data_IF_476070833729
#
_entry.id   IF_476070833729
#
_cell.length_a   1.000
_cell.length_b   1.000
_cell.length_c   1.000
_cell.angle_alpha   90.00
_cell.angle_beta   90.00
_cell.angle_gamma   90.00
#
_symmetry.space_group_name_H-M   'P 1'
#
loop_
_entity.id
_entity.type
_entity.pdbx_description
1 polymer ?
#
# COMPACT_ATOMS: atom_id res chain seq x y z
N UNK A 1 49.70 -42.70 -39.01
CA UNK A 1 49.19 -41.17 -39.03
C UNK A 1 48.55 -41.77 -40.37
N UNK A 2 47.47 -42.06 -40.03
CA UNK A 2 45.55 -42.22 -41.32
C UNK A 2 45.04 -42.94 -40.12
N UNK A 3 43.54 -41.84 -39.87
CA UNK A 3 42.29 -42.21 -39.45
C UNK A 3 41.64 -43.91 -38.92
N UNK A 4 41.15 -43.70 -38.00
CA UNK A 4 39.95 -44.20 -38.29
C UNK A 4 38.90 -43.90 -36.50
N UNK A 5 37.93 -43.21 -36.24
CA UNK A 5 36.92 -43.85 -35.44
C UNK A 5 36.21 -44.85 -35.79
N UNK A 6 35.59 -45.39 -34.44
CA UNK A 6 34.46 -45.71 -34.56
C UNK A 6 33.87 -46.75 -33.44
N UNK A 7 32.87 -46.66 -32.99
CA UNK A 7 31.90 -47.33 -31.80
C UNK A 7 31.78 -48.28 -30.84
N UNK A 8 31.10 -48.01 -29.82
CA UNK A 8 30.42 -48.52 -28.94
C UNK A 8 31.09 -50.34 -28.53
N UNK A 9 30.63 -50.36 -27.02
CA UNK A 9 29.36 -49.97 -26.52
C UNK A 9 29.85 -51.06 -25.05
N UNK A 10 28.79 -50.64 -23.71
CA UNK A 10 28.73 -51.34 -22.64
C UNK A 10 30.08 -52.18 -22.17
N UNK A 11 30.22 -51.92 -20.63
CA UNK A 11 30.63 -52.87 -19.73
C UNK A 11 29.77 -52.52 -18.85
N UNK A 12 28.95 -53.60 -18.00
CA UNK A 12 28.39 -53.42 -17.09
C UNK A 12 29.02 -53.75 -15.74
N UNK A 13 28.97 -53.58 -14.66
CA UNK A 13 29.48 -54.18 -13.05
C UNK A 13 29.00 -53.61 -11.93
N UNK A 14 28.96 -54.23 -11.02
CA UNK A 14 27.67 -54.75 -9.71
C UNK A 14 27.43 -53.48 -9.03
N UNK A 15 26.67 -54.51 -8.15
CA UNK A 15 25.84 -53.26 -6.96
C UNK A 15 26.83 -52.98 -5.77
N UNK A 16 26.12 -51.64 -4.88
CA UNK A 16 26.51 -51.64 -3.74
C UNK A 16 25.42 -50.55 -3.23
N UNK A 17 24.97 -51.23 -1.85
CA UNK A 17 23.74 -50.88 -1.24
C UNK A 17 24.57 -49.41 -0.54
N UNK A 18 23.45 -48.16 -0.83
CA UNK A 18 23.43 -47.01 0.17
C UNK A 18 22.35 -46.05 -0.11
N UNK A 19 21.58 -46.14 0.86
CA UNK A 19 20.79 -45.45 1.11
C UNK A 19 21.03 -44.13 1.94
N UNK A 20 20.49 -42.56 2.03
CA UNK A 20 20.92 -41.83 2.59
C UNK A 20 20.13 -41.47 3.49
N UNK A 21 20.14 -42.03 5.01
CA UNK A 21 19.31 -41.72 6.13
C UNK A 21 19.11 -40.22 5.86
N UNK A 22 18.40 -39.07 5.21
CA UNK A 22 18.44 -37.77 5.47
C UNK A 22 17.65 -36.97 5.41
N UNK A 23 16.07 -37.40 5.69
CA UNK A 23 14.97 -36.58 5.40
C UNK A 23 14.48 -36.96 6.89
N UNK A 24 14.54 -37.60 7.49
CA UNK A 24 13.79 -37.74 9.02
C UNK A 24 13.40 -36.91 9.99
N UNK A 25 14.73 -35.80 10.15
CA UNK A 25 14.67 -34.90 11.37
C UNK A 25 13.94 -33.70 10.79
N UNK A 26 13.88 -33.08 9.53
CA UNK A 26 13.64 -31.82 9.34
C UNK A 26 12.00 -32.08 9.01
N UNK A 27 11.02 -33.08 9.52
CA UNK A 27 9.71 -32.97 9.53
C UNK A 27 9.14 -33.21 10.97
N UNK A 28 10.12 -33.60 11.93
CA UNK A 28 10.00 -33.23 13.19
C UNK A 28 9.77 -32.36 14.03
N UNK A 29 10.31 -30.79 13.50
CA UNK A 29 9.91 -29.75 14.15
C UNK A 29 8.89 -29.03 13.48
N UNK A 30 8.25 -29.56 12.41
CA UNK A 30 7.38 -28.64 11.97
C UNK A 30 5.77 -29.46 13.00
N UNK A 31 5.84 -30.26 13.62
CA UNK A 31 4.58 -30.65 14.35
C UNK A 31 4.69 -30.53 15.86
N UNK A 32 5.43 -29.64 16.64
CA UNK A 32 5.18 -29.18 17.94
C UNK A 32 5.16 -27.92 18.61
N UNK A 33 5.08 -26.89 17.37
CA UNK A 33 4.64 -25.28 18.13
C UNK A 33 3.58 -24.97 17.08
N UNK A 34 2.85 -25.61 16.53
CA UNK A 34 1.37 -25.29 15.94
C UNK A 34 0.47 -25.26 16.68
N UNK A 35 0.33 -24.87 17.65
CA UNK A 35 -0.74 -24.66 18.84
C UNK A 35 -0.26 -23.41 20.02
N UNK A 36 0.01 -22.80 19.17
CA UNK A 36 -0.42 -21.08 19.77
C UNK A 36 -1.93 -20.54 19.50
N UNK A 37 -2.51 -20.89 21.09
CA UNK A 37 -3.83 -20.37 21.04
C UNK A 37 -4.14 -19.25 19.85
N UNK A 38 -4.70 -19.09 19.04
CA UNK A 38 -5.38 -17.93 18.10
C UNK A 38 -6.60 -17.67 18.88
N UNK A 39 -6.92 -16.75 20.23
CA UNK A 39 -7.68 -15.52 20.38
C UNK A 39 -9.01 -16.06 18.84
N UNK A 40 -10.06 -16.31 19.58
CA UNK A 40 -10.43 -15.97 17.95
C UNK A 40 -11.20 -14.62 18.09
N UNK A 41 -11.01 -14.05 17.07
CA UNK A 41 -11.38 -12.24 16.43
C UNK A 41 -12.86 -12.52 17.20
N UNK A 42 -12.89 -11.31 17.78
CA UNK A 42 -14.04 -11.03 18.15
C UNK A 42 -14.99 -10.42 16.54
N UNK A 43 -16.34 -10.85 16.91
CA UNK A 43 -17.37 -10.69 15.67
C UNK A 43 -17.39 -9.49 15.06
N UNK A 44 -16.99 -8.44 16.15
CA UNK A 44 -17.03 -6.81 15.54
C UNK A 44 -15.64 -6.86 14.87
N UNK A 45 -14.46 -7.11 15.11
CA UNK A 45 -13.54 -7.23 14.38
C UNK A 45 -13.39 -7.69 13.07
N UNK A 46 -13.99 -9.20 13.24
CA UNK A 46 -14.28 -9.44 11.68
C UNK A 46 -14.78 -8.62 11.01
N UNK A 47 -15.97 -8.01 11.22
CA UNK A 47 -16.60 -7.13 10.66
C UNK A 47 -15.58 -5.86 10.82
N UNK A 48 -15.19 -5.27 11.14
CA UNK A 48 -14.48 -4.56 11.05
C UNK A 48 -13.23 -4.57 9.42
N UNK A 49 -12.86 -5.92 9.69
CA UNK A 49 -11.81 -6.08 8.72
C UNK A 49 -12.83 -6.21 7.23
N UNK A 50 -14.24 -6.78 7.38
CA UNK A 50 -14.24 -7.22 6.05
C UNK A 50 -14.67 -5.16 5.63
N UNK A 51 -15.00 -4.79 6.00
CA UNK A 51 -15.30 -3.21 5.97
C UNK A 51 -14.40 -2.65 5.05
N UNK A 52 -13.06 -2.97 5.96
CA UNK A 52 -11.72 -2.58 5.27
C UNK A 52 -11.45 -3.46 4.48
N UNK A 53 -12.18 -4.30 3.60
CA UNK A 53 -12.12 -5.04 2.60
C UNK A 53 -10.32 -5.65 2.82
N UNK A 54 -10.23 -6.47 4.06
CA UNK A 54 -8.97 -6.74 4.36
C UNK A 54 -8.93 -8.34 3.57
N UNK A 55 -8.22 -9.23 3.20
CA UNK A 55 -8.23 -10.34 2.42
C UNK A 55 -8.58 -11.57 4.12
N UNK A 56 -9.32 -12.13 3.59
CA UNK A 56 -9.78 -13.11 5.07
C UNK A 56 -8.45 -14.07 5.33
N UNK A 57 -7.34 -14.37 4.61
CA UNK A 57 -6.43 -14.91 4.35
C UNK A 57 -5.34 -14.80 4.87
N UNK A 58 -5.10 -13.01 5.44
CA UNK A 58 -4.73 -12.44 6.42
C UNK A 58 -3.93 -13.19 7.30
N UNK A 59 -2.58 -13.32 7.74
CA UNK A 59 -2.43 -13.74 9.05
C UNK A 59 -2.09 -13.03 10.52
N UNK A 60 -3.12 -12.97 11.63
CA UNK A 60 -3.31 -12.64 12.58
C UNK A 60 -2.37 -13.05 14.16
N UNK A 61 -2.15 -12.23 14.56
CA UNK A 61 -1.35 -12.67 15.62
C UNK A 61 -1.73 -12.12 17.30
N UNK A 62 -1.56 -12.47 18.41
CA UNK A 62 -1.66 -12.02 19.38
C UNK A 62 -1.04 -11.21 19.90
N UNK A 63 -0.35 -9.67 19.96
CA UNK A 63 0.76 -9.30 20.60
C UNK A 63 0.70 -9.74 21.43
N UNK A 64 2.38 -9.77 21.93
CA UNK A 64 3.08 -10.25 23.15
C UNK A 64 4.50 -9.29 22.85
N UNK A 65 4.47 -8.53 22.42
CA UNK A 65 5.59 -7.30 22.98
C UNK A 65 6.22 -6.84 21.34
N UNK A 66 7.31 -5.86 21.10
CA UNK A 66 7.62 -5.54 20.17
C UNK A 66 8.88 -6.17 19.55
N UNK A 67 9.68 -7.27 20.05
CA UNK A 67 10.19 -7.82 19.34
C UNK A 67 9.24 -9.42 18.45
N UNK A 68 8.40 -9.52 19.37
CA UNK A 68 7.17 -10.22 18.81
C UNK A 68 6.75 -9.67 17.55
N UNK A 69 6.57 -8.36 17.51
CA UNK A 69 5.40 -7.99 16.40
C UNK A 69 6.69 -8.14 15.71
N UNK A 70 8.16 -7.06 15.73
CA UNK A 70 9.86 -7.15 14.61
C UNK A 70 9.72 -8.72 14.07
N UNK A 71 9.78 -9.68 14.79
CA UNK A 71 10.45 -10.70 14.04
C UNK A 71 9.15 -11.19 13.00
N UNK A 72 7.76 -11.16 13.17
CA UNK A 72 6.43 -11.94 12.66
C UNK A 72 6.54 -10.31 11.48
N UNK A 73 6.89 -9.21 11.75
CA UNK A 73 6.46 -8.47 10.77
C UNK A 73 7.52 -8.71 9.61
N UNK A 74 9.09 -8.54 10.24
CA UNK A 74 9.97 -9.17 9.07
C UNK A 74 9.88 -10.27 8.33
N UNK A 75 9.34 -11.43 9.23
CA UNK A 75 8.69 -12.88 8.72
C UNK A 75 8.07 -12.42 7.74
N UNK A 76 6.80 -11.73 7.66
CA UNK A 76 5.47 -11.34 6.78
C UNK A 76 5.97 -10.52 5.85
N UNK A 77 6.72 -9.92 5.62
CA UNK A 77 7.56 -8.90 4.95
C UNK A 77 8.47 -9.68 3.44
N UNK A 78 8.94 -10.67 4.44
CA UNK A 78 10.21 -11.56 3.60
C UNK A 78 8.87 -13.03 2.53
N UNK A 79 8.25 -13.14 3.61
CA UNK A 79 7.19 -13.84 2.50
C UNK A 79 6.54 -13.23 1.29
N UNK A 80 5.86 -11.89 1.31
CA UNK A 80 5.36 -10.62 0.77
C UNK A 80 6.18 -10.23 -0.37
N UNK A 81 7.31 -10.10 -0.43
CA UNK A 81 8.13 -10.36 -1.79
C UNK A 81 8.73 -11.39 -2.27
N UNK A 82 8.72 -12.60 -1.61
CA UNK A 82 9.33 -13.54 -2.12
C UNK A 82 7.92 -14.66 -2.59
N UNK A 83 6.67 -14.02 -2.53
CA UNK A 83 5.54 -14.73 -2.78
C UNK A 83 4.85 -13.62 -3.58
N UNK A 84 4.71 -13.57 -4.51
CA UNK A 84 3.77 -12.52 -5.41
C UNK A 84 2.19 -12.68 -4.90
N UNK A 85 1.24 -13.91 -4.48
CA UNK A 85 0.23 -14.03 -4.11
C UNK A 85 0.16 -14.15 -2.57
N UNK A 86 1.15 -13.58 -1.64
CA UNK A 86 1.08 -13.44 -0.52
C UNK A 86 0.63 -11.91 0.07
N UNK A 87 -0.53 -11.37 0.83
CA UNK A 87 -0.83 -9.85 1.12
C UNK A 87 0.13 -9.40 1.95
N UNK A 88 0.34 -8.05 1.67
CA UNK A 88 1.34 -7.37 2.15
C UNK A 88 1.09 -7.28 3.84
N UNK A 89 -0.67 -7.21 4.16
CA UNK A 89 -0.80 -7.45 5.68
C UNK A 89 -0.59 -8.18 6.97
N UNK A 90 -0.42 -7.70 7.62
CA UNK A 90 -0.18 -8.31 8.92
C UNK A 90 -1.33 -7.68 9.92
N UNK A 91 -1.84 -8.76 11.21
CA UNK A 91 -2.80 -8.13 11.76
C UNK A 91 -2.84 -8.45 13.44
N UNK A 92 -2.42 -7.48 14.44
CA UNK A 92 -1.88 -7.72 15.36
C UNK A 92 -3.43 -7.27 16.29
N UNK A 93 -3.66 -8.83 16.94
CA UNK A 93 -5.10 -8.41 17.87
C UNK A 93 -4.45 -8.15 19.42
N UNK A 94 -5.27 -7.68 20.43
CA UNK A 94 -5.04 -7.28 21.61
C UNK A 94 -4.38 -6.39 21.80
N UNK A 95 -3.64 -5.33 21.12
CA UNK A 95 -3.14 -4.77 21.09
C UNK A 95 -3.10 -3.55 21.88
N UNK A 96 -2.66 -2.94 22.88
CA UNK A 96 -2.92 -2.12 23.85
C UNK A 96 -2.74 -0.65 23.37
N UNK A 97 -3.87 0.09 23.75
CA UNK A 97 -3.35 1.63 23.15
C UNK A 97 -2.13 2.60 23.95
N UNK A 98 -1.72 1.79 25.07
CA UNK A 98 -0.91 2.49 25.70
C UNK A 98 0.68 2.41 24.71
N UNK A 99 0.62 0.74 24.62
CA UNK A 99 1.69 0.46 23.92
C UNK A 99 1.42 1.21 22.81
N UNK A 100 0.78 1.62 21.79
CA UNK A 100 0.20 2.35 20.23
C UNK A 100 1.59 3.52 20.57
N UNK A 101 0.53 4.27 21.60
CA UNK A 101 1.30 5.87 22.12
C UNK A 101 2.84 5.80 22.20
N UNK A 102 3.07 5.02 22.82
CA UNK A 102 5.05 4.86 23.34
C UNK A 102 5.26 4.07 22.70
N UNK A 103 4.96 4.25 21.14
CA UNK A 103 5.85 2.85 20.15
C UNK A 103 5.54 2.97 18.97
N UNK A 104 4.97 4.37 18.53
CA UNK A 104 4.18 4.45 17.10
C UNK A 104 5.45 4.76 16.09
N UNK A 105 6.34 5.39 16.73
CA UNK A 105 7.26 5.51 15.57
C UNK A 105 8.11 4.55 15.38
N UNK A 106 8.44 3.33 16.27
CA UNK A 106 9.31 1.56 15.61
C UNK A 106 8.24 1.08 14.76
N UNK A 107 6.66 1.21 14.44
CA UNK A 107 5.99 0.12 13.85
C UNK A 107 6.67 0.34 12.74
N UNK A 108 6.93 -0.79 11.79
CA UNK A 108 7.22 -1.15 10.22
C UNK A 108 5.91 -0.76 9.30
N UNK A 109 6.41 -0.16 8.29
CA UNK A 109 5.07 -0.30 7.32
C UNK A 109 4.22 1.36 7.54
N UNK A 110 3.14 0.86 7.03
CA UNK A 110 2.24 1.89 7.65
C UNK A 110 0.70 1.65 8.31
N UNK A 111 0.79 2.44 9.12
CA UNK A 111 -0.41 1.81 10.20
C UNK A 111 -1.75 2.45 9.65
N UNK A 112 -2.58 1.27 10.68
CA UNK A 112 -3.79 1.32 10.62
C UNK A 112 -4.02 0.78 11.92
N UNK A 113 -4.97 1.50 12.95
CA UNK A 113 -4.86 0.99 14.01
C UNK A 113 -6.52 1.23 14.45
N UNK A 114 -7.35 0.51 15.32
CA UNK A 114 -8.46 0.85 15.90
C UNK A 114 -8.83 0.11 17.43
N UNK A 115 -8.67 1.58 18.17
CA UNK A 115 -8.57 1.78 19.67
C UNK A 115 -9.21 0.95 20.41
N UNK A 116 -10.52 0.82 19.52
CA UNK A 116 -11.88 0.59 20.48
C UNK A 116 -11.87 -1.27 20.42
N UNK A 117 -11.01 -1.37 19.17
CA UNK A 117 -11.07 -2.83 19.15
C UNK A 117 -9.81 -3.59 19.09
N UNK A 118 -9.19 -2.71 19.70
CA UNK A 118 -7.35 -2.85 20.01
C UNK A 118 -6.38 -4.06 19.02
N UNK A 119 -7.09 -3.73 17.44
CA UNK A 119 -6.24 -3.95 15.94
C UNK A 119 -5.27 -3.00 15.86
N UNK A 120 -4.39 -3.41 15.70
CA UNK A 120 -3.17 -3.09 14.50
C UNK A 120 -3.22 -3.62 13.31
N UNK A 121 -3.59 -3.15 12.29
CA UNK A 121 -2.95 -3.97 10.90
C UNK A 121 -1.53 -2.85 10.32
N UNK A 122 -0.90 -3.39 10.04
CA UNK A 122 0.22 -2.67 9.60
C UNK A 122 0.77 -3.21 7.95
N UNK A 123 0.55 -2.34 7.27
CA UNK A 123 0.78 -2.17 5.71
C UNK A 123 2.27 -2.88 5.42
N UNK A 124 2.65 -3.84 4.71
CA UNK A 124 4.25 -3.94 4.40
C UNK A 124 4.55 -3.07 3.28
N UNK A 125 5.47 -2.38 3.51
CA UNK A 125 5.75 -1.28 2.10
C UNK A 125 6.89 -1.95 1.48
N UNK A 126 6.65 -2.37 0.30
CA UNK A 126 7.70 -2.45 -0.65
C UNK A 126 8.63 -2.01 -1.71
N UNK A 127 9.79 -2.15 -2.32
CA UNK A 127 10.38 -1.46 -3.28
C UNK A 127 9.75 -0.69 -4.15
N UNK A 128 8.68 -1.23 -4.83
CA UNK A 128 8.13 -0.65 -6.25
C UNK A 128 6.80 0.15 -5.56
N UNK A 129 6.21 -0.11 -4.15
CA UNK A 129 5.23 0.74 -3.68
C UNK A 129 6.18 1.88 -2.79
N UNK A 130 7.16 2.32 -2.81
CA UNK A 130 7.57 3.27 -2.03
C UNK A 130 8.20 4.21 -3.41
N UNK A 131 8.67 3.50 -4.32
CA UNK A 131 8.94 3.92 -6.00
C UNK A 131 7.62 4.74 -6.38
N UNK A 132 6.23 4.10 -6.56
CA UNK A 132 5.22 4.88 -6.46
C UNK A 132 4.99 5.75 -5.80
N UNK A 133 5.15 6.05 -4.57
CA UNK A 133 4.68 6.78 -3.46
C UNK A 133 5.75 7.85 -3.41
N UNK A 134 6.92 7.79 -3.65
CA UNK A 134 7.81 8.75 -3.84
C UNK A 134 8.22 9.55 -4.75
N UNK A 135 8.35 8.89 -6.00
CA UNK A 135 8.12 9.41 -7.51
C UNK A 135 7.14 10.53 -7.71
N UNK A 136 5.70 10.14 -7.51
CA UNK A 136 4.70 10.77 -7.14
C UNK A 136 4.53 11.75 -6.36
N UNK A 137 5.06 11.85 -5.44
CA UNK A 137 5.29 13.38 -4.25
C UNK A 137 6.55 14.22 -4.83
N UNK A 138 7.34 13.28 -5.75
CA UNK A 138 8.81 14.39 -6.25
C UNK A 138 7.60 15.59 -7.41
N UNK A 139 6.59 14.76 -8.33
CA UNK A 139 5.74 15.36 -9.35
C UNK A 139 5.02 16.59 -8.60
N UNK A 140 4.39 15.96 -7.12
CA UNK A 140 3.51 17.05 -6.51
C UNK A 140 4.56 18.24 -5.79
N UNK A 141 5.64 17.86 -5.48
CA UNK A 141 6.56 19.02 -5.04
C UNK A 141 7.35 19.88 -6.23
N UNK A 142 7.39 19.19 -7.48
CA UNK A 142 7.72 19.95 -8.50
C UNK A 142 6.35 21.10 -9.40
N UNK A 143 5.41 20.88 -8.93
CA UNK A 143 4.42 21.53 -9.50
C UNK A 143 4.14 22.63 -8.38
N UNK A 144 4.38 22.18 -6.91
CA UNK A 144 4.43 23.25 -5.71
C UNK A 144 5.21 24.32 -5.93
N UNK A 145 6.49 23.57 -6.72
CA UNK A 145 7.61 24.44 -7.08
C UNK A 145 7.54 25.90 -8.33
N UNK A 146 6.87 25.02 -9.12
CA UNK A 146 6.65 25.75 -10.57
C UNK A 146 5.63 27.03 -10.09
N UNK A 147 4.47 26.61 -9.36
CA UNK A 147 3.91 27.73 -8.73
C UNK A 147 4.21 28.34 -7.64
N UNK A 148 5.72 28.58 -7.49
CA UNK A 148 5.80 29.40 -6.08
C UNK A 148 5.56 28.99 -4.52
N UNK A 149 4.61 27.84 -4.21
CA UNK A 149 3.97 27.22 -3.15
C UNK A 149 4.67 26.46 -2.27
N UNK A 150 5.78 25.74 -3.37
CA UNK A 150 6.87 24.70 -2.29
C UNK A 150 7.23 24.91 -1.05
N UNK A 151 7.21 25.77 -0.11
CA UNK A 151 7.88 26.18 1.05
C UNK A 151 6.28 26.90 2.06
N UNK A 152 5.49 26.67 1.25
CA UNK A 152 3.88 26.75 1.96
C UNK A 152 3.33 25.25 2.06
N UNK A 153 3.55 24.32 1.32
CA UNK A 153 2.65 23.16 0.89
C UNK A 153 3.50 21.74 1.82
N UNK A 154 2.86 21.75 2.90
CA UNK A 154 3.92 21.02 3.78
C UNK A 154 3.20 19.26 3.74
N UNK A 155 4.66 18.39 2.92
CA UNK A 155 4.11 17.24 3.37
C UNK A 155 3.88 16.33 5.19
N UNK A 156 3.08 15.60 4.98
CA UNK A 156 2.96 15.35 6.43
C UNK A 156 3.64 13.93 7.10
N UNK A 157 3.91 13.05 5.43
CA UNK A 157 5.20 12.80 6.33
C UNK A 157 4.61 11.02 6.93
N UNK A 158 4.93 10.45 8.23
CA UNK A 158 4.38 9.99 8.35
C UNK A 158 3.49 10.57 9.46
N UNK A 159 2.52 11.76 9.78
CA UNK A 159 1.70 11.95 10.59
C UNK A 159 0.24 11.35 9.66
N UNK A 160 -0.17 10.73 11.21
CA UNK A 160 -1.40 9.65 11.59
C UNK A 160 -2.41 11.09 11.28
N UNK A 161 -3.68 10.66 10.94
CA UNK A 161 -5.24 10.90 11.00
C UNK A 161 -6.00 9.90 12.09
N UNK A 162 -6.30 10.27 12.98
CA UNK A 162 -6.93 9.94 14.30
C UNK A 162 -8.36 10.40 14.31
N UNK A 163 -9.28 9.18 13.87
CA UNK A 163 -10.81 9.43 14.66
C UNK A 163 -10.68 8.87 16.31
N UNK A 164 -12.09 8.83 16.36
CA UNK A 164 -12.40 7.81 18.07
C UNK A 164 -12.47 6.02 17.78
N UNK A 165 -12.09 5.92 16.42
CA UNK A 165 -12.28 4.59 16.31
C UNK A 165 -11.10 4.09 14.71
N UNK A 166 -10.31 5.25 14.44
CA UNK A 166 -9.47 4.37 13.69
C UNK A 166 -8.28 5.49 13.80
N UNK A 167 -7.26 4.91 13.64
CA UNK A 167 -6.14 5.54 13.54
C UNK A 167 -5.03 5.12 12.32
N UNK A 168 -4.76 6.13 11.33
CA UNK A 168 -4.40 5.84 9.94
C UNK A 168 -3.25 6.39 9.82
N UNK A 169 -2.50 6.11 9.25
CA UNK A 169 -1.42 6.63 8.11
C UNK A 169 -1.96 6.79 6.64
N UNK A 170 -1.49 7.69 5.91
CA UNK A 170 -1.68 7.83 4.61
C UNK A 170 -0.10 7.18 3.71
N UNK A 171 -0.07 6.71 3.08
CA UNK A 171 1.17 6.60 2.10
C UNK A 171 2.04 7.75 1.90
N UNK A 172 1.10 8.76 1.51
CA UNK A 172 1.95 10.24 1.38
C UNK A 172 0.66 10.97 1.33
N UNK A 173 0.82 12.35 2.29
CA UNK A 173 -0.27 13.45 1.88
C UNK A 173 0.33 14.47 2.22
N UNK A 174 -0.67 16.13 1.54
CA UNK A 174 0.12 17.15 1.99
C UNK A 174 -1.36 18.44 2.53
N UNK A 175 -0.94 19.03 3.02
CA UNK A 175 -1.30 20.14 3.68
C UNK A 175 -1.05 21.51 3.56
N UNK A 176 -1.71 22.42 3.28
CA UNK A 176 -1.02 24.00 3.42
C UNK A 176 -0.26 24.32 4.68
N UNK A 177 0.94 25.18 4.72
CA UNK A 177 1.17 25.76 6.15
C UNK A 177 0.00 27.01 6.56
N UNK A 178 -0.75 27.84 5.54
CA UNK A 178 -1.60 28.83 5.84
C UNK A 178 -3.13 27.79 5.53
N UNK A 179 -3.85 27.50 6.81
CA UNK A 179 -5.20 26.84 7.51
C UNK A 179 -6.06 27.75 7.14
N UNK A 180 -7.46 27.33 6.49
CA UNK A 180 -8.89 28.19 6.86
C UNK A 180 -9.04 28.31 8.56
N UNK A 181 -9.65 29.40 9.23
CA UNK A 181 -9.99 29.35 9.88
C UNK A 181 -10.89 28.50 10.38
N UNK A 182 -10.70 27.66 11.66
CA UNK A 182 -11.32 26.63 12.18
C UNK A 182 -10.71 24.99 11.89
N UNK A 183 -9.94 24.98 10.92
CA UNK A 183 -9.28 23.68 10.39
C UNK A 183 -7.96 24.04 11.47
N UNK A 184 -7.69 22.75 11.76
CA UNK A 184 -5.91 21.67 12.49
C UNK A 184 -5.68 21.08 11.52
N UNK A 185 -4.18 20.39 11.67
CA UNK A 185 -3.58 19.81 11.02
C UNK A 185 -3.81 18.20 11.26
N UNK A 186 -4.95 17.94 11.69
CA UNK A 186 -5.89 16.44 12.03
C UNK A 186 -5.85 15.97 10.34
N UNK A 187 -6.78 16.54 9.48
CA UNK A 187 -6.40 16.09 8.41
C UNK A 187 -5.92 16.58 6.56
N UNK A 188 -5.31 15.96 6.03
CA UNK A 188 -4.60 16.53 4.97
C UNK A 188 -5.44 17.29 4.32
N UNK A 189 -4.99 17.80 3.16
CA UNK A 189 -5.76 18.55 2.36
C UNK A 189 -6.58 17.76 1.22
N UNK A 190 -5.05 16.46 0.96
CA UNK A 190 -5.09 15.47 -0.27
C UNK A 190 -4.29 14.25 0.63
N UNK A 191 -4.55 13.07 0.23
CA UNK A 191 -4.19 11.91 0.57
C UNK A 191 -3.96 11.09 -0.94
N UNK A 192 -2.66 10.22 -0.47
CA UNK A 192 -2.50 9.31 -1.54
C UNK A 192 -2.43 8.19 -0.76
N UNK A 193 -3.09 6.70 -1.41
CA UNK A 193 -2.62 5.81 -0.92
C UNK A 193 -2.51 4.74 -2.18
N UNK A 194 -1.07 4.21 -2.09
CA UNK A 194 -0.80 3.30 -2.86
C UNK A 194 -0.59 1.73 -2.77
N UNK A 195 -1.41 1.03 -3.53
CA UNK A 195 -1.44 -0.30 -3.26
C UNK A 195 -0.73 -1.48 -3.89
N UNK A 196 0.25 -2.06 -3.74
CA UNK A 196 0.77 -3.12 -4.49
C UNK A 196 0.19 -4.27 -3.93
N UNK A 197 -0.48 -5.47 -5.03
CA UNK A 197 -1.62 -6.02 -4.89
C UNK A 197 -3.07 -5.86 -4.19
N UNK A 198 -2.50 -5.05 -3.19
CA UNK A 198 -4.68 -4.10 -2.95
C UNK A 198 -5.36 -4.28 -4.13
N UNK A 199 -6.89 -5.12 -3.97
CA UNK A 199 -7.92 -4.71 -4.53
C UNK A 199 -8.42 -3.78 -4.52
N UNK A 200 -9.03 -3.48 -5.54
CA UNK A 200 -9.88 -1.70 -5.86
C UNK A 200 -10.86 -1.83 -4.49
N UNK A 201 -10.93 -2.48 -3.99
CA UNK A 201 -12.50 -2.14 -3.00
C UNK A 201 -11.54 -2.35 -1.83
N UNK A 202 -10.53 -2.32 -1.22
CA UNK A 202 -9.59 -1.98 -0.56
C UNK A 202 -9.20 -1.14 -0.19
N UNK A 203 -8.40 -0.07 -1.73
CA UNK A 203 -8.09 1.30 -1.80
C UNK A 203 -9.61 1.83 -1.85
N UNK A 204 -10.90 1.79 -2.33
CA UNK A 204 -12.02 2.57 -2.24
C UNK A 204 -12.63 2.33 -0.35
N UNK A 205 -11.98 1.76 0.29
CA UNK A 205 -12.50 1.61 1.56
C UNK A 205 -11.06 2.70 2.40
N UNK A 206 -10.50 3.17 1.91
CA UNK A 206 -9.32 3.69 2.57
C UNK A 206 -9.94 5.30 1.80
N UNK A 207 -10.38 5.22 0.76
CA UNK A 207 -10.88 6.42 0.23
C UNK A 207 -12.09 6.94 0.91
N UNK A 208 -12.89 6.47 1.28
CA UNK A 208 -14.03 6.42 2.38
C UNK A 208 -13.00 6.79 3.76
N UNK A 209 -12.79 6.69 4.02
CA UNK A 209 -11.62 7.05 5.26
C UNK A 209 -11.28 8.71 5.21
N UNK A 210 -10.65 8.72 4.00
CA UNK A 210 -9.88 10.00 3.87
C UNK A 210 -10.92 10.75 3.57
N UNK A 211 -12.13 10.78 3.05
CA UNK A 211 -12.96 11.30 2.51
C UNK A 211 -14.54 11.47 3.50
N UNK A 212 -14.63 11.03 4.80
CA UNK A 212 -15.05 10.92 5.72
C UNK A 212 -15.34 12.39 6.23
N UNK A 213 -14.14 13.23 6.57
CA UNK A 213 -13.73 14.22 7.03
C UNK A 213 -13.90 15.50 5.57
N UNK A 214 -14.66 16.26 5.58
CA UNK A 214 -14.91 17.80 4.80
C UNK A 214 -13.43 18.31 4.62
N UNK A 215 -12.54 18.13 5.47
CA UNK A 215 -11.55 18.65 5.18
C UNK A 215 -10.32 18.11 3.96
N UNK A 216 -10.65 16.85 4.05
CA UNK A 216 -9.69 16.55 2.94
C UNK A 216 -10.94 16.76 1.62
N UNK A 217 -10.10 17.21 0.72
CA UNK A 217 -10.22 17.65 -0.39
C UNK A 217 -10.45 16.81 -1.50
N UNK A 218 -9.98 16.04 -1.84
CA UNK A 218 -9.27 15.15 -2.99
C UNK A 218 -8.67 14.14 -2.20
N UNK A 219 -8.57 12.41 -2.60
CA UNK A 219 -7.98 11.33 -1.99
C UNK A 219 -7.72 10.18 -3.94
N UNK A 220 -6.73 9.97 -3.30
CA UNK A 220 -5.70 9.36 -4.71
C UNK A 220 -5.17 8.07 -4.55
N UNK A 221 -5.27 7.23 -5.08
CA UNK A 221 -5.39 5.70 -5.02
C UNK A 221 -4.48 5.39 -6.56
N UNK A 222 -2.84 4.61 -6.15
CA UNK A 222 -2.16 4.02 -7.10
C UNK A 222 -2.20 2.66 -6.60
N UNK A 223 -3.24 2.08 -7.87
CA UNK A 223 -3.65 0.55 -7.54
C UNK A 223 -2.42 -0.12 -8.53
N UNK A 224 -1.20 -0.99 -8.04
CA UNK A 224 -0.48 -1.58 -8.96
C UNK A 224 -0.71 -3.39 -8.88
N UNK A 225 -0.88 -3.49 -10.10
CA UNK A 225 -0.99 -5.22 -10.32
C UNK A 225 0.46 -5.98 -10.41
N UNK A 226 0.79 -6.60 -9.11
CA UNK A 226 1.88 -7.40 -9.39
C UNK A 226 1.69 -8.48 -11.22
N UNK A 227 0.73 -9.19 -11.15
CA UNK A 227 1.08 -9.99 -12.43
C UNK A 227 1.53 -9.58 -13.80
N UNK A 228 0.73 -8.40 -13.70
CA UNK A 228 0.02 -7.68 -14.96
C UNK A 228 1.48 -6.34 -15.07
N UNK A 229 1.88 -6.34 -14.26
CA UNK A 229 2.55 -4.67 -14.03
C UNK A 229 1.34 -3.76 -14.23
N UNK A 230 -0.02 -3.95 -14.38
CA UNK A 230 -0.77 -2.60 -15.00
C UNK A 230 -0.46 -1.76 -13.49
N UNK A 231 -1.02 -0.47 -13.35
CA UNK A 231 -1.32 0.85 -13.01
C UNK A 231 -2.21 1.54 -13.36
N UNK A 232 -3.42 1.50 -12.15
CA UNK A 232 -4.44 2.39 -12.35
C UNK A 232 -4.52 3.29 -11.12
N UNK A 233 -4.31 4.73 -11.43
CA UNK A 233 -4.75 5.46 -10.80
C UNK A 233 -5.56 6.31 -11.20
N UNK A 234 -5.90 6.70 -9.77
CA UNK A 234 -7.35 7.26 -9.69
C UNK A 234 -8.14 8.32 -8.48
N UNK A 235 -8.90 9.41 -9.00
CA UNK A 235 -8.67 10.40 -8.46
C UNK A 235 -10.06 10.33 -7.80
N UNK A 236 -10.72 10.64 -6.41
CA UNK A 236 -11.26 10.20 -6.02
C UNK A 236 -11.86 12.00 -4.88
N UNK A 237 -12.96 12.18 -5.09
CA UNK A 237 -13.85 13.17 -4.57
C UNK A 237 -15.19 12.49 -3.47
N UNK A 238 -15.15 12.91 -2.29
CA UNK A 238 -16.78 12.79 -1.53
C UNK A 238 -17.60 12.75 -2.94
N UNK A 239 -18.24 11.50 -2.81
CA UNK A 239 -19.60 11.69 -3.05
C UNK A 239 -20.99 12.58 -3.10
N UNK A 240 -21.91 12.77 -3.25
CA UNK A 240 -23.32 13.46 -3.44
C UNK A 240 -23.95 13.26 -1.70
N UNK A 241 -24.16 14.17 -1.61
CA UNK A 241 -24.76 13.94 0.07
C UNK A 241 -26.16 12.74 0.19
N UNK A 242 -26.11 11.69 0.96
CA UNK A 242 -26.92 10.88 0.83
C UNK A 242 -28.11 11.80 1.61
N UNK A 243 -29.40 11.11 0.75
CA UNK A 243 -30.86 12.04 1.63
C UNK A 243 -30.95 11.37 3.28
N UNK A 244 -31.78 12.34 3.86
CA UNK A 244 -31.85 12.66 5.50
C UNK A 244 -32.23 10.70 5.49
N UNK A 245 -31.53 10.11 6.81
CA UNK A 245 -32.38 8.92 7.18
C UNK A 245 -31.41 7.71 7.23
N UNK A 246 -30.32 7.72 5.79
CA UNK A 246 -29.45 6.75 6.00
C UNK A 246 -28.24 7.06 6.70
N UNK A 247 -27.53 6.35 7.41
CA UNK A 247 -26.63 6.54 8.27
C UNK A 247 -24.96 5.98 7.67
N UNK A 248 -24.98 6.12 6.21
CA UNK A 248 -23.47 6.04 5.52
C UNK A 248 -22.70 7.43 5.25
N UNK A 249 -21.77 7.44 5.39
CA UNK A 249 -21.02 8.51 4.66
C UNK A 249 -20.91 8.50 3.22
N UNK A 250 -21.19 9.79 2.86
CA UNK A 250 -21.17 9.54 0.77
C UNK A 250 -19.94 8.74 0.25
N UNK A 251 -20.51 8.13 -0.47
CA UNK A 251 -19.23 7.08 -1.42
C UNK A 251 -18.12 7.42 -1.96
N UNK A 252 -17.45 7.64 -2.03
CA UNK A 252 -16.10 8.12 -2.71
C UNK A 252 -16.60 8.10 -4.70
N UNK A 253 -16.54 8.92 -5.27
CA UNK A 253 -16.58 9.09 -6.58
C UNK A 253 -15.34 9.21 -7.16
N UNK A 254 -14.96 8.17 -8.24
CA UNK A 254 -13.60 8.06 -8.91
C UNK A 254 -14.73 9.24 -9.67
N UNK A 255 -13.80 10.53 -9.98
CA UNK A 255 -13.56 11.78 -10.81
C UNK A 255 -12.52 12.07 -12.07
N UNK A 256 -11.07 11.17 -11.56
CA UNK A 256 -10.25 10.90 -12.72
C UNK A 256 -9.88 9.20 -13.14
N UNK A 257 -9.57 8.82 -13.72
CA UNK A 257 -9.58 7.22 -13.84
C UNK A 257 -8.16 7.14 -15.15
N UNK A 258 -6.78 6.87 -14.92
CA UNK A 258 -5.85 6.74 -15.77
C UNK A 258 -5.47 4.83 -15.60
N UNK A 259 -5.12 4.31 -16.60
CA UNK A 259 -5.00 2.84 -16.87
C UNK A 259 -3.36 2.83 -17.41
N UNK A 260 -2.54 2.60 -17.00
CA UNK A 260 -1.01 2.28 -17.76
C UNK A 260 -0.70 0.86 -17.82
N UNK A 261 -0.72 0.13 -18.74
CA UNK A 261 -0.23 -0.98 -19.10
C UNK A 261 1.03 -1.06 -19.91
N UNK A 262 1.38 -2.11 -18.75
CA UNK A 262 3.24 -2.14 -19.74
C UNK A 262 3.39 -2.62 -20.90
N UNK A 263 4.06 -2.54 -21.87
CA UNK A 263 3.84 -2.38 -23.12
C UNK A 263 4.49 -4.01 -23.12
N UNK A 264 4.12 -5.05 -24.08
CA UNK A 264 4.92 -6.45 -24.72
C UNK A 264 6.41 -6.16 -24.59
N UNK A 265 7.84 -6.76 -24.95
CA UNK A 265 8.65 -6.21 -25.24
C UNK A 265 8.86 -5.75 -26.29
N UNK A 266 9.40 -4.69 -26.34
CA UNK A 266 9.68 -3.40 -27.17
C UNK A 266 8.57 -2.50 -27.69
N UNK A 267 7.68 -2.38 -27.18
CA UNK A 267 6.17 -2.30 -27.13
C UNK A 267 6.48 -1.14 -26.34
N UNK A 268 5.79 0.41 -26.50
CA UNK A 268 5.71 1.24 -26.00
C UNK A 268 4.30 1.10 -24.90
N UNK A 269 4.22 1.78 -23.85
CA UNK A 269 3.21 1.28 -22.80
C UNK A 269 1.60 1.97 -23.55
N UNK A 270 0.97 1.34 -23.15
CA UNK A 270 -0.55 1.61 -23.62
C UNK A 270 -1.10 2.80 -22.10
N UNK A 271 -1.72 3.61 -22.23
CA UNK A 271 -2.42 4.66 -21.34
C UNK A 271 -3.73 5.05 -22.12
N UNK A 272 -4.33 4.46 -20.77
CA UNK A 272 -6.41 5.03 -21.18
C UNK A 272 -6.66 5.22 -20.37
N UNK A 273 -8.17 6.38 -20.69
CA UNK A 273 -9.12 7.05 -19.52
C UNK A 273 -8.33 8.61 -20.09
N UNK A 274 -7.93 9.39 -18.36
CA UNK A 274 -7.52 10.38 -18.80
C UNK A 274 -6.27 10.77 -19.35
N UNK A 275 -5.75 11.88 -19.59
CA UNK A 275 -4.71 11.48 -20.36
C UNK A 275 -3.67 12.25 -19.21
N UNK A 276 -3.63 13.37 -18.24
CA UNK A 276 -3.54 13.69 -17.16
C UNK A 276 -3.89 13.43 -15.93
N UNK A 277 -2.89 13.84 -14.91
CA UNK A 277 -3.73 13.57 -13.52
C UNK A 277 -4.00 15.39 -12.73
N UNK A 278 -4.72 15.68 -12.92
CA UNK A 278 -5.09 17.18 -11.95
C UNK A 278 -5.38 16.73 -10.75
N UNK A 279 -4.90 17.83 -9.70
CA UNK A 279 -4.96 17.89 -8.29
C UNK A 279 -5.17 19.68 -8.43
N UNK A 280 -6.56 20.09 -8.41
CA UNK A 280 -7.32 21.44 -8.21
C UNK A 280 -6.13 22.24 -6.98
N UNK A 281 -5.35 23.68 -7.86
CA UNK A 281 -4.88 24.25 -6.44
C UNK A 281 -6.06 24.28 -5.25
N UNK A 282 -6.85 25.00 -5.70
CA UNK A 282 -7.99 25.01 -4.42
C UNK A 282 -7.92 24.03 -3.35
N UNK A 283 -7.95 23.20 -4.56
CA UNK A 283 -7.75 21.76 -3.00
C UNK A 283 -7.03 21.23 -2.27
N UNK A 284 -5.28 21.52 -2.81
CA UNK A 284 -4.49 21.37 -2.42
C UNK A 284 -3.59 22.46 -1.04
N UNK A 285 -4.60 22.89 -1.94
CA UNK A 285 -3.21 25.24 -0.77
C UNK A 285 -4.79 25.49 -0.18
N UNK A 286 -5.81 24.84 -0.41
CA UNK A 286 -7.00 25.26 0.41
C UNK A 286 -7.48 26.97 0.47
N UNK A 287 -7.20 27.23 -0.94
CA UNK A 287 -7.36 28.60 -1.02
C UNK A 287 -7.28 29.04 -2.57
N UNK A 288 -8.55 30.10 -2.94
CA UNK A 288 -8.15 30.73 -4.55
C UNK A 288 -6.70 30.56 -4.85
N UNK A 289 -6.29 30.21 -5.78
CA UNK A 289 -5.26 30.72 -6.81
C UNK A 289 -4.97 32.38 -6.95
N UNK A 290 -3.88 32.88 -6.78
CA UNK A 290 -3.33 34.10 -7.11
C UNK A 290 -3.16 33.92 -9.24
N UNK A 291 -2.12 35.18 -9.26
CA UNK A 291 -2.02 35.50 -10.62
C UNK A 291 -0.50 34.73 -10.86
N UNK A 292 -0.93 33.85 -12.04
CA UNK A 292 0.24 33.03 -12.30
C UNK A 292 0.27 31.15 -11.25
N UNK A 293 -0.63 31.34 -10.38
CA UNK A 293 -0.82 30.05 -9.85
C UNK A 293 -1.72 29.05 -10.84
N UNK A 294 -1.78 28.09 -10.91
CA UNK A 294 -2.27 27.25 -11.54
C UNK A 294 -2.80 25.62 -10.87
N UNK A 295 -3.78 25.06 -11.35
CA UNK A 295 -3.83 23.59 -10.90
C UNK A 295 -2.10 22.45 -10.96
N UNK A 296 -2.29 21.59 -9.99
CA UNK A 296 -0.83 20.52 -10.31
C UNK A 296 -1.57 19.53 -11.54
N UNK A 297 -0.89 20.07 -12.31
CA UNK A 297 -1.19 18.98 -13.54
C UNK A 297 -0.34 18.00 -13.50
N UNK A 298 0.15 16.47 -13.28
CA UNK A 298 0.96 15.30 -13.60
C UNK A 298 0.72 14.77 -14.73
N UNK A 299 1.41 15.22 -15.42
CA UNK A 299 1.67 14.93 -17.10
C UNK A 299 1.24 13.53 -17.37
N UNK A 300 0.95 13.17 -18.81
CA UNK A 300 1.34 11.96 -19.60
C UNK A 300 2.67 11.37 -19.23
N UNK A 301 3.15 12.14 -19.41
CA UNK A 301 4.66 11.72 -19.25
C UNK A 301 5.22 11.83 -17.93
N UNK A 302 5.29 12.84 -16.89
CA UNK A 302 5.49 11.77 -15.91
C UNK A 302 4.79 10.69 -15.15
N UNK A 303 3.43 10.54 -15.84
CA UNK A 303 2.95 9.35 -14.85
C UNK A 303 3.36 8.08 -15.93
N UNK A 304 4.02 8.35 -16.92
CA UNK A 304 4.87 6.94 -17.96
C UNK A 304 6.07 6.85 -16.96
N UNK A 305 6.87 7.74 -16.61
CA UNK A 305 7.97 7.91 -15.78
C UNK A 305 7.84 7.22 -14.65
N UNK A 306 6.74 7.48 -13.88
CA UNK A 306 6.77 6.65 -12.53
C UNK A 306 6.56 5.02 -12.66
N UNK A 307 5.68 4.98 -13.77
CA UNK A 307 5.42 3.73 -14.33
C UNK A 307 6.86 2.69 -14.70
N UNK A 308 7.30 3.30 -15.40
CA UNK A 308 8.99 2.93 -16.02
C UNK A 308 9.75 2.55 -14.51
N UNK A 309 9.47 3.31 -13.57
CA UNK A 309 10.29 3.39 -12.03
C UNK A 309 9.80 2.33 -11.46
N UNK A 310 8.52 1.97 -11.38
CA UNK A 310 7.78 0.89 -10.63
C UNK A 310 8.00 -0.66 -11.52
N UNK A 311 8.05 -0.37 -12.75
CA UNK A 311 8.34 -1.67 -13.38
C UNK A 311 9.58 -1.59 -12.84
N UNK A 312 10.92 -1.67 -13.62
CA UNK A 312 12.13 -1.46 -13.11
C UNK A 312 12.29 -2.13 -11.27
N UNK A 313 11.81 -1.38 -10.72
CA UNK A 313 11.74 -1.97 -9.19
C UNK A 313 10.78 -3.28 -8.66
N UNK A 314 10.00 -3.80 -10.09
CA UNK A 314 9.57 -5.09 -9.76
C UNK A 314 10.16 -6.02 -10.59
N UNK A 315 10.95 -5.52 -11.29
CA UNK A 315 11.60 -6.58 -11.91
C UNK A 315 13.23 -6.45 -11.47
N UNK A 316 13.84 -5.83 -10.58
CA UNK A 316 15.00 -6.37 -9.52
C UNK A 316 14.49 -7.56 -8.80
N UNK A 317 15.47 -8.21 -8.55
CA UNK A 317 15.18 -9.13 -7.37
C UNK A 317 17.11 -9.55 -6.60
#
# INVERSE_FOLDING_TARGET
MQDSKATKQSISQPGADSEPLGHSLARSLHSQESENATSKLSKQSRSFLEQLHIPPDVSEYEYSGLPHLQEVTDQAYNCFITNSTQSPFVIFTDFPVDEFEQHEDKFPGRVDYNPNLQLLILTMTSFPHEVAAGVFERYVEDRAKENGVRHTLLPRGTARTSTPDRWKQADRSWIPLDLPPGRTTQWPSVALEVGYSETREKLKSDMKFWLSNNEVRMALSINIKRPTGAIFITAWERGAPIPPGMPSNPEPQATQEIKIERGKAGQEPDVAGDSNLTIPFEYIMLRKPSQGEMDFVISREDLLEMAEGVWFAMDIK
#
